data_IF_865511025086
#
_entry.id   IF_865511025086
#
_cell.length_a   1.000
_cell.length_b   1.000
_cell.length_c   1.000
_cell.angle_alpha   90.00
_cell.angle_beta   90.00
_cell.angle_gamma   90.00
#
_symmetry.space_group_name_H-M   'P 1'
#
loop_
_entity.id
_entity.type
_entity.pdbx_description
1 polymer ?
#
# COMPACT_ATOMS: atom_id res chain seq x y z
N UNK A 1 -1.65 37.76 -6.83
CA UNK A 1 -0.87 36.61 -7.20
C UNK A 1 0.64 36.84 -7.32
N UNK A 2 1.48 37.89 -6.35
CA UNK A 2 2.59 37.80 -6.11
C UNK A 2 3.21 37.48 -4.73
N UNK A 3 1.99 37.48 -3.82
CA UNK A 3 2.38 36.94 -2.73
C UNK A 3 2.78 35.09 -2.48
N UNK A 4 2.62 34.84 -3.29
CA UNK A 4 2.92 33.00 -3.46
C UNK A 4 4.36 32.77 -3.50
N UNK A 5 4.92 33.71 -4.67
CA UNK A 5 6.37 33.45 -4.63
C UNK A 5 7.39 33.64 -3.74
N UNK A 6 7.09 34.92 -2.60
CA UNK A 6 7.78 35.50 -1.57
C UNK A 6 7.85 34.84 -0.56
N UNK A 7 7.56 34.10 -0.15
CA UNK A 7 7.15 32.87 0.58
C UNK A 7 8.41 31.70 0.52
N UNK A 8 9.07 31.75 -0.66
CA UNK A 8 9.73 30.60 -1.21
C UNK A 8 11.50 31.35 -0.48
N UNK A 9 11.57 32.79 -0.12
CA UNK A 9 12.91 33.58 0.02
C UNK A 9 13.61 33.40 1.48
N UNK A 10 12.65 32.69 2.16
CA UNK A 10 13.12 32.34 3.54
C UNK A 10 13.60 30.89 3.57
N UNK A 11 14.99 30.27 4.04
CA UNK A 11 14.93 28.88 3.89
C UNK A 11 14.43 28.62 5.74
N UNK A 12 14.16 27.30 5.35
CA UNK A 12 13.15 27.42 6.49
C UNK A 12 14.28 27.22 7.66
N UNK A 13 13.56 27.75 8.76
CA UNK A 13 14.38 27.56 10.05
C UNK A 13 14.51 25.77 10.66
N UNK A 14 15.33 25.60 11.41
CA UNK A 14 15.38 24.18 11.87
C UNK A 14 14.14 24.20 12.72
N UNK A 15 13.69 24.93 13.58
CA UNK A 15 12.36 24.95 14.03
C UNK A 15 11.45 24.88 13.41
N UNK A 16 11.18 25.12 11.76
CA UNK A 16 9.89 25.21 11.12
C UNK A 16 10.51 23.69 10.54
N UNK A 17 11.39 23.28 10.33
CA UNK A 17 11.39 22.15 9.85
C UNK A 17 11.24 21.11 10.64
N UNK A 18 10.93 20.96 12.20
CA UNK A 18 10.62 19.92 13.54
C UNK A 18 9.17 19.82 13.27
N UNK A 19 8.53 21.34 13.42
CA UNK A 19 7.41 21.85 12.92
C UNK A 19 6.53 21.03 12.09
N UNK A 20 7.28 20.87 10.69
CA UNK A 20 6.44 20.27 9.87
C UNK A 20 6.43 18.89 9.68
N UNK A 21 7.46 18.38 10.63
CA UNK A 21 7.50 16.93 10.63
C UNK A 21 6.55 16.56 11.71
N UNK A 22 6.04 17.35 12.27
CA UNK A 22 5.59 17.05 13.70
C UNK A 22 3.71 17.06 12.97
N UNK A 23 3.70 17.90 12.11
CA UNK A 23 2.23 17.92 11.47
C UNK A 23 2.18 17.11 10.53
N UNK A 24 3.38 16.17 10.23
CA UNK A 24 2.89 15.45 9.38
C UNK A 24 2.54 14.28 10.40
N UNK A 25 3.26 13.94 10.99
CA UNK A 25 3.35 12.71 11.90
C UNK A 25 1.97 12.67 12.57
N UNK A 26 1.10 13.78 12.79
CA UNK A 26 -0.10 14.18 13.44
C UNK A 26 -1.39 13.59 12.33
N UNK A 27 -0.90 13.76 11.29
CA UNK A 27 -1.66 13.66 9.82
C UNK A 27 -1.38 12.55 9.58
N UNK A 28 -0.29 11.57 9.83
CA UNK A 28 -0.43 9.96 9.59
C UNK A 28 -1.17 9.16 10.80
N UNK A 29 -0.90 10.10 11.79
CA UNK A 29 -2.05 9.33 12.65
C UNK A 29 -3.58 9.65 12.66
N UNK A 30 -3.80 10.85 12.15
CA UNK A 30 -5.56 10.61 11.61
C UNK A 30 -5.78 9.97 10.69
N UNK A 31 -4.79 9.22 9.83
CA UNK A 31 -5.10 8.13 8.61
C UNK A 31 -4.71 6.53 9.34
N UNK A 32 -3.77 6.88 10.50
CA UNK A 32 -3.77 4.99 11.25
C UNK A 32 -5.17 5.09 11.83
N UNK A 33 -5.48 6.17 12.27
CA UNK A 33 -7.01 6.28 12.86
C UNK A 33 -8.08 6.04 12.33
N UNK A 34 -8.64 6.17 11.13
CA UNK A 34 -9.09 5.44 10.16
C UNK A 34 -9.20 4.09 9.44
N UNK A 35 -8.22 3.70 9.39
CA UNK A 35 -8.05 1.87 8.96
C UNK A 35 -9.22 1.84 9.91
N UNK A 36 -9.50 0.49 9.22
CA UNK A 36 -10.27 -0.42 9.83
C UNK A 36 -9.61 -1.02 10.76
N UNK A 37 -9.95 -1.57 12.19
CA UNK A 37 -9.63 -2.06 13.54
C UNK A 37 -9.78 -3.48 13.15
N UNK A 38 -9.07 -4.27 12.97
CA UNK A 38 -9.03 -5.69 13.68
C UNK A 38 -9.73 -6.41 14.51
N UNK A 39 -9.86 -7.63 15.12
CA UNK A 39 -10.84 -8.14 16.13
C UNK A 39 -10.27 -7.40 17.34
N UNK A 40 -9.16 -6.75 17.22
CA UNK A 40 -8.14 -6.18 18.69
C UNK A 40 -8.88 -4.90 19.19
N UNK A 41 -9.20 -3.87 18.00
CA UNK A 41 -9.27 -2.79 18.42
C UNK A 41 -8.48 -1.99 18.33
N UNK A 42 -7.61 -1.89 18.28
CA UNK A 42 -6.09 -1.15 18.00
C UNK A 42 -5.56 -0.40 17.29
N UNK A 43 -5.01 0.56 16.74
CA UNK A 43 -4.91 1.45 15.86
C UNK A 43 -3.43 2.03 16.21
N UNK A 44 -2.10 1.97 15.10
CA UNK A 44 -1.30 2.69 15.41
C UNK A 44 -1.22 4.15 15.71
N UNK A 45 -0.05 4.61 16.32
CA UNK A 45 0.07 5.91 16.90
C UNK A 45 1.71 6.00 16.82
N UNK A 46 1.62 7.27 16.47
CA UNK A 46 3.38 7.64 15.62
C UNK A 46 3.60 9.11 16.72
N UNK A 47 4.86 9.00 17.36
CA UNK A 47 5.54 9.91 17.82
C UNK A 47 6.73 10.02 17.62
N UNK A 48 7.25 11.87 17.70
CA UNK A 48 8.92 12.11 17.27
C UNK A 48 9.41 11.92 18.84
N UNK A 49 10.54 11.59 18.80
CA UNK A 49 11.69 11.10 20.03
C UNK A 49 12.64 11.67 19.62
N UNK A 50 13.35 12.11 20.93
CA UNK A 50 14.45 13.50 20.78
C UNK A 50 15.71 12.55 21.23
N UNK A 51 16.80 12.03 21.00
CA UNK A 51 17.09 11.69 21.33
C UNK A 51 18.03 12.11 23.03
N UNK A 52 18.53 12.17 23.79
CA UNK A 52 18.66 12.56 25.52
C UNK A 52 20.41 14.15 24.86
N UNK A 53 21.21 13.68 23.82
CA UNK A 53 22.44 14.60 23.07
C UNK A 53 21.61 15.22 21.57
N UNK A 54 20.20 15.22 21.90
CA UNK A 54 19.77 16.21 20.25
C UNK A 54 19.66 17.70 21.08
N UNK A 55 19.20 18.13 22.30
CA UNK A 55 19.19 19.52 23.00
C UNK A 55 21.09 20.14 22.88
N UNK A 56 21.70 19.84 23.31
CA UNK A 56 22.68 19.99 23.04
C UNK A 56 23.50 20.27 21.95
N UNK A 57 23.18 19.32 21.31
CA UNK A 57 23.49 19.24 19.34
C UNK A 57 23.44 20.31 18.73
N UNK A 58 21.86 20.29 19.07
CA UNK A 58 20.70 21.15 18.46
C UNK A 58 21.15 22.89 18.86
N UNK A 59 21.94 23.42 20.58
CA UNK A 59 22.41 24.38 20.75
C UNK A 59 23.42 24.74 20.08
N UNK A 60 24.28 23.32 20.16
CA UNK A 60 25.81 23.72 19.28
C UNK A 60 25.60 24.34 17.62
N UNK A 61 24.59 23.04 16.90
CA UNK A 61 24.05 23.85 15.49
C UNK A 61 23.29 25.30 15.22
N UNK A 62 22.90 25.36 15.88
CA UNK A 62 21.94 27.08 16.22
C UNK A 62 23.37 28.17 16.09
N UNK A 63 24.11 27.26 16.88
CA UNK A 63 25.28 28.81 16.92
C UNK A 63 26.30 28.87 16.16
N UNK A 64 26.39 27.87 14.84
CA UNK A 64 26.50 27.65 13.88
C UNK A 64 26.28 28.22 12.24
N UNK A 65 25.27 29.24 12.55
CA UNK A 65 24.54 29.31 11.20
C UNK A 65 24.74 29.14 10.07
N UNK A 66 24.89 27.75 9.93
CA UNK A 66 25.72 26.62 8.57
C UNK A 66 23.77 25.94 8.80
N UNK A 67 23.72 26.09 6.90
CA UNK A 67 22.93 25.65 6.20
C UNK A 67 23.01 24.34 6.22
N UNK A 68 23.72 23.66 6.61
CA UNK A 68 24.21 22.15 6.68
C UNK A 68 23.39 21.56 7.67
N UNK A 69 22.94 22.17 9.16
CA UNK A 69 22.06 21.72 9.97
C UNK A 69 21.41 20.53 9.59
N UNK A 70 20.31 20.12 8.42
CA UNK A 70 19.61 19.29 8.70
C UNK A 70 20.29 18.23 8.07
N UNK A 71 21.28 18.10 7.23
CA UNK A 71 21.91 17.01 6.62
C UNK A 71 22.81 16.54 7.65
N UNK A 72 23.11 17.13 9.00
CA UNK A 72 24.07 16.77 10.35
C UNK A 72 23.01 15.79 11.04
N UNK A 73 21.78 16.37 10.89
CA UNK A 73 20.96 16.12 11.70
C UNK A 73 20.05 14.64 11.29
N UNK A 74 20.03 14.03 10.35
CA UNK A 74 20.10 13.14 9.53
C UNK A 74 20.98 11.75 9.88
N UNK A 75 22.38 12.38 9.85
CA UNK A 75 23.90 11.85 10.31
C UNK A 75 23.55 11.24 11.45
N UNK A 76 23.37 11.97 12.17
CA UNK A 76 23.10 11.60 13.95
C UNK A 76 21.99 11.13 14.55
N UNK A 77 21.18 10.66 13.98
CA UNK A 77 20.36 10.35 14.23
C UNK A 77 19.63 10.89 15.58
N UNK A 78 19.72 12.26 15.46
CA UNK A 78 19.04 13.00 16.67
C UNK A 78 17.46 12.96 17.09
N UNK A 79 16.93 12.20 16.12
CA UNK A 79 14.96 12.27 15.52
C UNK A 79 15.21 11.16 15.67
N UNK A 80 13.67 10.06 16.04
CA UNK A 80 13.57 9.23 15.42
C UNK A 80 11.91 9.26 15.86
N UNK A 81 11.31 8.38 15.08
CA UNK A 81 9.55 8.29 15.16
C UNK A 81 9.62 7.02 15.67
N UNK A 82 8.41 6.94 16.95
CA UNK A 82 8.04 6.05 17.73
C UNK A 82 6.74 5.29 16.98
N UNK A 83 6.68 4.58 16.14
CA UNK A 83 5.43 3.81 16.00
C UNK A 83 4.92 2.83 17.19
N UNK A 84 4.24 3.10 17.68
CA UNK A 84 3.29 2.08 18.83
C UNK A 84 1.98 1.44 18.62
N UNK A 85 1.27 0.65 19.23
CA UNK A 85 -0.32 0.14 18.91
C UNK A 85 -1.01 0.54 20.23
N UNK A 86 -1.90 1.15 19.51
CA UNK A 86 -2.81 1.94 21.15
C UNK A 86 -4.65 1.24 20.95
N UNK A 87 -4.99 0.78 22.29
CA UNK A 87 -6.41 -0.26 22.42
C UNK A 87 -7.05 0.79 22.63
N UNK A 88 -8.56 0.54 22.52
CA UNK A 88 -9.39 1.26 22.79
C UNK A 88 -9.58 1.88 24.30
N UNK A 89 -8.69 1.23 24.75
CA UNK A 89 -8.91 1.10 26.79
C UNK A 89 -8.09 2.94 27.09
N UNK A 90 -7.48 3.30 25.97
CA UNK A 90 -7.01 4.52 26.13
C UNK A 90 -5.67 4.41 26.98
N UNK A 91 -5.38 3.81 27.86
CA UNK A 91 -4.31 3.17 28.40
C UNK A 91 -3.17 2.42 27.74
N UNK A 92 -2.21 3.30 27.22
CA UNK A 92 -0.73 2.36 27.15
C UNK A 92 -0.51 1.19 27.53
N UNK A 93 -0.60 -0.19 27.12
CA UNK A 93 -0.49 -1.49 27.39
C UNK A 93 1.29 -1.60 27.54
N UNK A 94 1.59 -1.33 28.80
CA UNK A 94 3.40 -1.46 29.39
C UNK A 94 3.75 -2.39 28.38
N UNK A 95 3.12 -3.21 27.51
CA UNK A 95 4.31 -4.65 27.27
C UNK A 95 3.98 -4.75 25.53
N UNK A 96 3.65 -3.34 24.57
CA UNK A 96 4.07 -3.05 23.09
C UNK A 96 5.00 -2.12 23.27
N UNK A 97 6.59 -2.89 23.43
CA UNK A 97 7.47 -1.95 22.94
C UNK A 97 6.57 -1.33 21.91
N UNK A 98 7.81 0.03 21.51
CA UNK A 98 7.33 0.96 20.29
C UNK A 98 8.29 0.56 19.23
N UNK A 99 8.19 0.83 17.82
CA UNK A 99 8.97 0.16 16.96
C UNK A 99 9.82 1.93 16.25
N UNK A 100 10.83 1.55 16.39
CA UNK A 100 11.70 3.15 16.24
C UNK A 100 11.75 3.24 14.35
N UNK A 101 11.23 4.15 13.72
CA UNK A 101 11.55 4.31 12.68
C UNK A 101 12.27 5.37 12.40
N UNK A 102 13.31 5.42 11.58
CA UNK A 102 13.78 6.84 10.81
C UNK A 102 12.81 7.89 10.18
N UNK A 103 13.04 8.92 10.06
CA UNK A 103 12.17 10.03 8.82
C UNK A 103 12.26 9.42 7.69
N UNK A 104 13.19 8.76 6.90
CA UNK A 104 13.20 8.54 5.81
C UNK A 104 12.20 7.05 5.61
N UNK A 105 12.25 6.56 6.71
CA UNK A 105 11.44 5.06 6.93
C UNK A 105 9.83 5.45 6.78
N UNK A 106 9.63 6.76 7.72
CA UNK A 106 8.19 7.50 7.34
C UNK A 106 7.67 7.84 6.25
N UNK A 107 8.91 9.14 5.31
CA UNK A 107 8.62 9.51 4.27
C UNK A 107 8.48 8.35 3.02
N UNK A 108 9.04 7.45 2.98
CA UNK A 108 9.59 6.42 2.13
C UNK A 108 8.43 5.54 1.81
N UNK A 109 7.71 4.82 3.29
CA UNK A 109 7.63 3.50 3.24
C UNK A 109 5.68 4.04 4.34
N UNK A 110 6.11 4.61 5.51
CA UNK A 110 5.08 4.49 6.44
C UNK A 110 4.15 5.28 6.09
N UNK A 111 4.23 6.94 5.77
CA UNK A 111 3.26 7.69 5.77
C UNK A 111 2.56 7.47 4.06
N UNK A 112 3.43 7.09 2.52
CA UNK A 112 2.29 6.71 1.87
C UNK A 112 1.80 5.40 1.98
N UNK A 113 1.88 4.86 2.57
CA UNK A 113 1.25 3.37 3.00
C UNK A 113 -0.10 3.49 3.72
N UNK A 114 0.32 4.61 4.31
CA UNK A 114 -1.30 4.83 5.18
C UNK A 114 -2.00 5.53 4.26
N UNK A 115 -1.87 6.59 3.56
CA UNK A 115 -2.54 7.21 2.05
C UNK A 115 -3.12 6.34 1.90
N UNK A 116 -1.99 5.40 1.23
CA UNK A 116 -3.28 4.18 0.11
C UNK A 116 -4.12 3.55 0.94
N UNK A 117 -3.60 3.09 2.27
CA UNK A 117 -4.70 2.27 2.70
C UNK A 117 -5.91 3.12 3.24
N UNK A 118 -5.89 4.49 3.46
CA UNK A 118 -7.03 5.20 3.26
C UNK A 118 -7.85 5.56 1.49
N UNK A 119 -6.95 5.93 1.23
CA UNK A 119 -7.81 6.04 0.06
C UNK A 119 -8.80 5.15 -0.36
N UNK A 120 -8.18 3.89 -0.57
CA UNK A 120 -8.45 2.56 -1.16
C UNK A 120 -9.73 2.19 0.29
N UNK A 121 -9.62 2.56 1.28
CA UNK A 121 -11.05 2.18 2.62
C UNK A 121 -12.33 3.77 2.17
N UNK A 122 -12.10 4.51 2.35
CA UNK A 122 -12.84 5.62 1.74
C UNK A 122 -13.82 5.08 0.39
N UNK A 123 -13.13 4.23 -0.71
CA UNK A 123 -14.27 3.90 -1.80
C UNK A 123 -15.08 3.22 -1.44
N UNK A 124 -15.04 2.19 -0.45
CA UNK A 124 -15.37 1.10 -0.04
C UNK A 124 -16.92 1.33 0.48
N UNK A 125 -16.35 2.53 1.37
CA UNK A 125 -17.79 2.73 2.38
C UNK A 125 -18.84 3.61 1.77
N UNK A 126 -18.27 4.34 0.70
CA UNK A 126 -19.49 4.83 -0.72
C UNK A 126 -20.27 3.78 -1.13
N UNK A 127 -19.80 2.35 -1.12
CA UNK A 127 -20.44 1.17 -1.90
C UNK A 127 -21.56 0.94 -0.85
N UNK A 128 -21.63 0.46 0.47
CA UNK A 128 -22.16 0.09 1.41
C UNK A 128 -23.29 1.18 2.02
N UNK A 129 -23.59 2.25 1.70
CA UNK A 129 -24.23 3.21 1.80
C UNK A 129 -25.95 3.13 1.34
N UNK A 130 -25.58 2.22 0.20
CA UNK A 130 -26.99 2.07 -0.48
C UNK A 130 -27.88 0.47 -0.39
N UNK A 131 -27.26 -0.21 0.54
CA UNK A 131 -27.49 -1.93 0.18
C UNK A 131 -28.16 -2.14 1.84
N UNK A 132 -28.18 -1.24 2.82
CA UNK A 132 -28.62 -1.66 4.26
C UNK A 132 -30.13 -1.97 4.69
N UNK A 133 -30.88 -2.06 3.79
CA UNK A 133 -32.09 -1.79 3.69
C UNK A 133 -33.03 -3.26 3.23
N UNK A 134 -32.89 -3.73 2.26
CA UNK A 134 -33.56 -4.86 1.76
C UNK A 134 -32.66 -6.50 2.01
N UNK A 135 -32.05 -6.56 2.55
CA UNK A 135 -31.66 -7.74 2.24
C UNK A 135 -31.77 -9.02 2.66
N UNK A 136 -33.58 -9.01 3.29
CA UNK A 136 -33.81 -10.61 3.47
C UNK A 136 -34.77 -11.40 2.26
N UNK A 137 -35.36 -10.20 1.04
CA UNK A 137 -36.07 -10.90 0.43
C UNK A 137 -35.12 -11.03 -0.67
N UNK A 138 -34.43 -10.32 -1.29
CA UNK A 138 -33.10 -10.16 -2.43
C UNK A 138 -32.36 -12.08 -2.07
N UNK A 139 -32.25 -12.45 -1.03
CA UNK A 139 -31.28 -12.76 -1.19
C UNK A 139 -31.50 -14.60 -1.95
N UNK A 140 -33.02 -14.85 -1.88
CA UNK A 140 -33.51 -16.29 -2.47
C UNK A 140 -33.86 -15.46 -4.03
N UNK A 141 -33.89 -14.33 -4.35
CA UNK A 141 -33.86 -14.42 -6.32
C UNK A 141 -32.53 -14.14 -6.78
N UNK A 142 -31.46 -13.58 -5.77
CA UNK A 142 -30.00 -13.31 -6.51
C UNK A 142 -29.18 -14.48 -6.54
N UNK A 143 -29.63 -15.52 -5.89
CA UNK A 143 -29.10 -17.15 -5.67
C UNK A 143 -29.52 -17.77 -7.22
N UNK A 144 -30.86 -17.40 -7.57
CA UNK A 144 -31.35 -18.03 -9.20
C UNK A 144 -30.60 -17.51 -10.52
N UNK A 145 -30.42 -16.10 -9.80
CA UNK A 145 -29.77 -15.04 -11.10
C UNK A 145 -28.40 -15.71 -11.16
N UNK A 146 -27.51 -16.00 -9.78
CA UNK A 146 -26.17 -16.59 -10.18
C UNK A 146 -25.78 -17.54 -10.63
N UNK A 147 -27.07 -18.61 -10.75
CA UNK A 147 -26.54 -19.81 -11.54
C UNK A 147 -26.73 -20.16 -12.85
N UNK A 148 -27.52 -18.58 -12.93
CA UNK A 148 -27.49 -18.32 -14.72
C UNK A 148 -26.76 -17.68 -15.58
N UNK A 149 -26.26 -16.79 -14.86
CA UNK A 149 -24.43 -16.15 -15.55
C UNK A 149 -23.59 -16.53 -15.19
N UNK A 150 -23.25 -17.79 -14.59
CA UNK A 150 -21.65 -18.56 -14.26
C UNK A 150 -22.07 -19.54 -15.56
N UNK A 151 -23.09 -20.01 -15.86
CA UNK A 151 -22.63 -20.38 -17.50
C UNK A 151 -22.63 -19.80 -18.79
N UNK A 152 -22.77 -18.58 -18.65
CA UNK A 152 -22.58 -17.70 -19.82
C UNK A 152 -21.06 -17.03 -19.45
N UNK A 153 -20.60 -16.54 -18.05
CA UNK A 153 -19.48 -17.00 -17.87
C UNK A 153 -17.98 -17.59 -18.44
N UNK A 154 -18.94 -18.96 -18.40
CA UNK A 154 -17.85 -20.33 -18.83
C UNK A 154 -17.73 -20.20 -20.24
N UNK A 155 -18.48 -19.29 -20.57
CA UNK A 155 -18.68 -20.09 -22.20
C UNK A 155 -17.97 -18.46 -22.92
N UNK A 156 -17.78 -17.64 -22.39
CA UNK A 156 -17.24 -16.07 -23.25
C UNK A 156 -15.54 -16.76 -22.44
N UNK A 157 -15.17 -17.80 -21.61
CA UNK A 157 -13.91 -18.13 -21.01
C UNK A 157 -13.13 -19.13 -22.17
N UNK A 158 -13.99 -19.91 -22.47
CA UNK A 158 -13.64 -20.86 -24.12
C UNK A 158 -13.43 -20.33 -25.28
N UNK A 159 -12.32 -21.25 -25.23
CA UNK A 159 -11.48 -21.00 -27.02
C UNK A 159 -12.36 -21.17 -28.21
N UNK A 160 -13.06 -20.28 -29.04
CA UNK A 160 -13.55 -20.11 -30.13
C UNK A 160 -13.21 -21.47 -31.30
N UNK A 161 -12.43 -21.99 -30.77
CA UNK A 161 -11.80 -23.51 -31.89
C UNK A 161 -12.02 -24.50 -31.10
N UNK A 162 -11.16 -24.68 -29.81
CA UNK A 162 -11.63 -25.76 -29.48
C UNK A 162 -12.75 -26.21 -28.05
N UNK A 163 -13.71 -25.35 -27.86
CA UNK A 163 -14.34 -24.90 -27.24
C UNK A 163 -14.21 -25.88 -25.22
N UNK A 164 -12.82 -25.71 -25.08
CA UNK A 164 -11.88 -26.02 -23.73
C UNK A 164 -11.81 -24.80 -22.84
N UNK A 165 -11.66 -24.33 -22.02
CA UNK A 165 -11.93 -23.21 -20.60
C UNK A 165 -9.85 -23.14 -20.62
N UNK A 166 -9.65 -22.28 -21.10
CA UNK A 166 -8.13 -21.94 -21.42
C UNK A 166 -8.09 -20.46 -21.12
N UNK A 167 -6.56 -20.09 -20.55
CA UNK A 167 -5.99 -18.88 -20.99
C UNK A 167 -6.30 -18.65 -22.66
N UNK A 168 -6.84 -17.32 -23.50
CA UNK A 168 -6.72 -16.99 -24.37
C UNK A 168 -5.92 -16.12 -25.26
N UNK A 169 -5.16 -16.43 -26.42
CA UNK A 169 -4.11 -15.57 -26.63
C UNK A 169 -4.36 -14.07 -27.56
N UNK A 170 -4.43 -12.79 -27.92
CA UNK A 170 -5.08 -12.30 -28.95
C UNK A 170 -3.61 -11.85 -30.02
N UNK A 171 -4.39 -12.01 -31.30
CA UNK A 171 -3.21 -11.59 -32.49
C UNK A 171 -2.99 -10.18 -32.66
N UNK A 172 -2.11 -9.47 -32.59
CA UNK A 172 -1.91 -8.05 -32.65
C UNK A 172 -2.71 -7.61 -33.97
N UNK A 173 -2.61 -7.84 -34.85
CA UNK A 173 -3.16 -7.25 -36.55
C UNK A 173 -4.74 -7.34 -36.36
N UNK A 174 -5.23 -7.96 -35.89
CA UNK A 174 -6.95 -7.99 -36.09
C UNK A 174 -7.99 -8.29 -34.29
N UNK A 175 -7.03 -8.44 -33.08
CA UNK A 175 -7.63 -8.55 -32.13
C UNK A 175 -8.20 -9.67 -31.71
N UNK A 176 -8.31 -10.79 -32.94
CA UNK A 176 -9.20 -12.40 -32.34
C UNK A 176 -8.44 -12.86 -31.54
N UNK A 177 -9.06 -13.62 -30.35
CA UNK A 177 -8.49 -14.88 -29.26
C UNK A 177 -8.91 -16.10 -30.01
N UNK A 178 -7.93 -16.68 -29.34
CA UNK A 178 -8.25 -18.78 -29.43
C UNK A 178 -6.92 -18.94 -28.35
N UNK A 179 -6.69 -20.01 -28.01
CA UNK A 179 -6.09 -20.33 -26.82
C UNK A 179 -4.54 -20.74 -27.89
N UNK A 180 -3.71 -20.67 -26.92
CA UNK A 180 -2.24 -21.07 -27.66
C UNK A 180 -1.75 -22.23 -28.48
N UNK A 181 -2.69 -23.37 -28.09
CA UNK A 181 -2.33 -24.85 -28.62
C UNK A 181 -3.05 -24.55 -30.14
N UNK A 182 -4.22 -24.20 -30.31
CA UNK A 182 -5.05 -23.47 -31.54
C UNK A 182 -4.51 -22.98 -32.35
N UNK A 183 -3.60 -21.85 -31.82
CA UNK A 183 -3.10 -20.75 -32.54
C UNK A 183 -1.55 -22.01 -33.29
N UNK A 184 -0.94 -22.21 -32.46
CA UNK A 184 0.22 -23.30 -33.22
C UNK A 184 -0.13 -24.12 -33.98
N UNK A 185 -1.48 -25.09 -33.62
CA UNK A 185 -1.96 -26.28 -34.53
C UNK A 185 -2.52 -25.45 -35.35
N UNK A 186 -2.89 -23.86 -35.92
CA UNK A 186 -2.95 -23.23 -36.99
C UNK A 186 -2.14 -22.49 -37.48
N UNK A 187 -1.15 -21.84 -37.01
CA UNK A 187 0.07 -21.65 -37.79
C UNK A 187 0.96 -22.69 -38.39
N UNK A 188 0.92 -24.01 -38.43
CA UNK A 188 1.31 -24.90 -39.22
C UNK A 188 0.81 -24.98 -40.55
N UNK A 189 -0.51 -24.60 -40.77
CA UNK A 189 -1.20 -24.89 -41.54
C UNK A 189 -1.17 -23.34 -42.34
N UNK A 190 -1.24 -22.44 -41.75
CA UNK A 190 -2.36 -21.35 -42.34
C UNK A 190 -1.28 -20.01 -41.76
N UNK A 191 -0.98 -18.99 -42.80
CA UNK A 191 -0.31 -18.04 -42.31
C UNK A 191 -1.37 -16.67 -42.32
N UNK A 192 -2.50 -17.46 -41.78
CA UNK A 192 -4.09 -15.83 -41.73
C UNK A 192 -4.59 -16.82 -40.56
N UNK A 193 -5.53 -15.31 -40.24
CA UNK A 193 -6.58 -15.56 -38.96
C UNK A 193 -7.49 -16.72 -39.07
N UNK A 194 -7.77 -17.47 -38.25
CA UNK A 194 -8.82 -18.75 -38.50
C UNK A 194 -10.40 -17.63 -38.57
N UNK A 195 -10.25 -16.87 -37.83
CA UNK A 195 -11.71 -16.03 -37.77
C UNK A 195 -11.82 -15.28 -38.89
N UNK A 196 -10.90 -13.81 -39.18
CA UNK A 196 -10.78 -12.64 -40.28
C UNK A 196 -9.78 -13.13 -41.80
N UNK A 197 -9.21 -14.69 -41.54
CA UNK A 197 -8.30 -14.90 -42.94
C UNK A 197 -7.27 -13.76 -43.50
N UNK A 198 -7.75 -12.69 -42.02
CA UNK A 198 -6.16 -11.37 -41.87
C UNK A 198 -4.87 -11.91 -41.70
N UNK A 199 -3.60 -11.27 -42.76
CA UNK A 199 -2.65 -12.17 -42.75
C UNK A 199 -1.79 -11.87 -41.63
N UNK A 200 -0.97 -13.42 -40.89
CA UNK A 200 -0.16 -13.67 -39.96
C UNK A 200 1.45 -14.35 -39.91
N UNK A 201 1.84 -13.49 -41.41
CA UNK A 201 3.15 -14.16 -41.65
C UNK A 201 4.64 -13.37 -41.51
N UNK A 202 3.73 -12.29 -40.15
CA UNK A 202 5.09 -11.83 -39.41
C UNK A 202 4.87 -12.08 -38.43
N UNK A 203 3.70 -12.73 -37.46
CA UNK A 203 3.45 -12.95 -35.69
C UNK A 203 3.84 -14.16 -35.65
N UNK A 204 4.65 -13.95 -34.60
CA UNK A 204 5.56 -14.92 -33.98
C UNK A 204 4.52 -14.97 -32.44
N UNK A 205 5.06 -15.95 -31.67
CA UNK A 205 4.36 -16.57 -30.60
C UNK A 205 5.20 -15.68 -29.01
N UNK A 206 5.70 -14.62 -29.43
CA UNK A 206 6.11 -13.58 -28.72
C UNK A 206 5.25 -12.54 -28.83
N UNK A 207 4.39 -12.50 -30.29
CA UNK A 207 4.21 -11.42 -30.27
C UNK A 207 2.54 -11.47 -29.78
N UNK A 208 2.19 -12.48 -29.40
CA UNK A 208 0.98 -12.71 -29.24
C UNK A 208 0.70 -12.29 -27.42
N UNK A 209 -1.19 -11.61 -27.14
CA UNK A 209 -1.13 -10.87 -26.18
C UNK A 209 -2.02 -12.21 -25.20
N UNK A 210 -1.66 -12.29 -24.18
CA UNK A 210 -2.47 -13.17 -22.90
C UNK A 210 -3.78 -12.03 -22.60
N UNK A 211 -4.65 -12.60 -23.24
CA UNK A 211 -6.07 -11.97 -22.46
C UNK A 211 -6.28 -12.54 -21.12
N UNK A 212 -6.49 -11.53 -20.35
CA UNK A 212 -6.97 -11.61 -18.59
C UNK A 212 -8.33 -12.01 -18.68
N UNK A 213 -8.70 -12.68 -18.21
CA UNK A 213 -10.02 -13.23 -17.78
C UNK A 213 -10.64 -12.46 -16.36
N UNK A 214 -11.96 -12.38 -16.15
CA UNK A 214 -12.65 -11.72 -14.92
C UNK A 214 -12.04 -12.98 -13.59
N UNK A 215 -11.50 -13.98 -13.88
CA UNK A 215 -11.04 -14.72 -12.98
C UNK A 215 -9.20 -14.36 -12.57
N UNK A 216 -8.70 -13.60 -13.38
CA UNK A 216 -7.17 -13.31 -13.36
C UNK A 216 -7.31 -11.91 -12.44
N UNK A 217 -8.58 -11.26 -12.62
CA UNK A 217 -8.48 -9.99 -11.78
C UNK A 217 -8.68 -9.88 -10.01
N UNK A 218 -7.47 -10.17 -9.67
CA UNK A 218 -7.40 -9.61 -8.24
C UNK A 218 -8.54 -8.78 -7.42
N UNK A 219 -9.38 -9.24 -6.43
CA UNK A 219 -10.68 -8.19 -6.07
C UNK A 219 -9.89 -7.17 -5.43
N UNK A 220 -10.03 -5.89 -5.52
CA UNK A 220 -9.71 -4.52 -4.93
C UNK A 220 -9.65 -4.89 -3.07
N UNK A 221 -10.92 -5.84 -2.98
CA UNK A 221 -10.78 -6.28 -0.88
C UNK A 221 -9.78 -6.76 -0.90
N UNK A 222 -9.10 -7.85 -1.53
CA UNK A 222 -7.99 -8.58 -1.28
C UNK A 222 -6.94 -7.87 -1.36
N UNK A 223 -6.62 -7.10 -2.66
CA UNK A 223 -5.46 -6.44 -2.68
C UNK A 223 -5.38 -5.35 -1.52
N UNK A 224 -6.40 -5.03 -0.57
CA UNK A 224 -6.45 -4.13 0.54
C UNK A 224 -5.93 -4.65 1.59
N UNK A 225 -6.37 -6.39 1.86
CA UNK A 225 -5.96 -7.18 2.96
C UNK A 225 -4.56 -7.36 2.88
N UNK A 226 -4.41 -7.91 1.27
CA UNK A 226 -2.74 -7.96 1.46
C UNK A 226 -1.84 -6.84 1.97
N UNK A 227 -1.94 -5.58 1.06
CA UNK A 227 -1.74 -4.16 1.73
C UNK A 227 -1.38 -3.95 3.25
N UNK A 228 -2.72 -4.42 3.52
CA UNK A 228 -2.80 -3.88 4.91
C UNK A 228 -1.52 -5.31 5.78
N UNK A 229 -1.79 -6.25 5.52
CA UNK A 229 -0.80 -7.20 6.37
C UNK A 229 0.87 -6.76 6.03
N UNK A 230 1.24 -6.54 4.60
CA UNK A 230 2.12 -6.22 4.60
C UNK A 230 2.73 -5.19 4.98
N UNK A 231 1.94 -3.45 5.18
CA UNK A 231 2.28 -2.52 6.00
C UNK A 231 2.74 -3.31 7.33
N UNK A 232 1.38 -3.83 8.01
CA UNK A 232 1.73 -4.54 9.47
C UNK A 232 3.35 -5.28 9.45
N UNK A 233 3.66 -6.19 8.25
CA UNK A 233 4.98 -6.82 8.48
C UNK A 233 5.67 -6.16 8.52
N UNK A 234 6.18 -4.85 7.99
CA UNK A 234 7.12 -4.07 7.95
C UNK A 234 6.91 -3.58 9.52
N UNK A 235 6.07 -2.85 10.06
CA UNK A 235 6.03 -2.20 11.27
C UNK A 235 6.58 -2.71 12.29
N UNK A 236 5.99 -4.09 12.23
CA UNK A 236 6.53 -5.27 13.01
C UNK A 236 7.98 -5.68 12.36
N UNK A 237 8.57 -5.44 11.33
CA UNK A 237 9.99 -5.77 11.00
C UNK A 237 10.72 -4.75 12.21
N UNK A 238 10.76 -3.31 12.00
CA UNK A 238 11.33 -2.41 12.41
C UNK A 238 12.03 -2.40 13.90
N UNK A 239 12.88 -1.79 14.07
CA UNK A 239 14.01 -2.08 15.54
C UNK A 239 12.49 -1.97 16.34
N UNK A 240 13.14 -2.96 18.12
CA UNK A 240 12.36 -2.02 19.07
C UNK A 240 12.67 -1.19 19.51
N UNK A 241 12.04 -0.53 20.11
CA UNK A 241 12.15 0.82 20.71
C UNK A 241 12.29 0.14 22.72
N UNK A 242 13.43 -0.13 22.99
CA UNK A 242 14.33 -0.66 23.81
C UNK A 242 14.53 0.83 24.99
N UNK A 243 13.74 0.75 25.97
CA UNK A 243 13.94 2.04 27.00
C UNK A 243 15.57 2.18 27.73
N UNK A 244 16.61 2.69 27.38
CA UNK A 244 17.86 3.07 27.54
C UNK A 244 18.09 2.61 28.86
N UNK A 245 17.02 2.90 30.08
CA UNK A 245 17.10 2.36 31.61
C UNK A 245 17.37 0.81 31.69
N UNK A 246 17.23 0.01 30.76
CA UNK A 246 17.31 -1.56 30.99
C UNK A 246 18.74 -2.00 30.80
N UNK A 247 19.41 -0.71 30.09
CA UNK A 247 21.09 -1.01 29.99
C UNK A 247 21.77 -0.51 31.37
N UNK A 248 21.62 0.31 32.01
CA UNK A 248 21.97 0.64 33.12
C UNK A 248 21.74 -0.11 33.95
N UNK A 249 20.56 -1.18 34.07
CA UNK A 249 20.04 -2.01 35.43
C UNK A 249 21.69 -3.45 34.56
N UNK A 250 22.57 -3.72 33.86
CA UNK A 250 23.00 -5.06 33.51
C UNK A 250 24.01 -4.33 33.75
N UNK A 251 24.78 -3.10 33.69
CA UNK A 251 26.13 -2.72 34.12
C UNK A 251 26.26 -2.65 35.68
N UNK A 252 24.71 -2.68 36.72
CA UNK A 252 25.06 -2.33 38.05
C UNK A 252 25.33 -3.79 38.69
N UNK A 253 24.89 -4.85 37.65
CA UNK A 253 25.50 -6.10 38.58
C UNK A 253 26.99 -7.02 37.72
N UNK A 254 27.26 -6.33 37.49
CA UNK A 254 28.86 -6.25 36.83
C UNK A 254 30.23 -5.56 36.99
N UNK A 255 30.04 -4.78 38.54
CA UNK A 255 30.70 -4.29 39.38
C UNK A 255 31.28 -4.56 40.51
#
# INVERSE_FOLDING_TARGET
>A
MLDYYQQLAARPSYHDSIMVLESDIQYANMLAASIPRGKGGACLQMKLVYNHLAPIILLLLQWMDCSCTCLLSSYLNLFHIIVYKVHSDGKPRMSSSGRRATIKEFYTVILPSLQHLNCNSSEFDISQEEDDGTEMIVRKKLNDKRKTSDMDLEREDECGICLESCTKMVLPNCCHSMCINCYHDWSTRSESCPFCRGSLKRVKSGDLWVLTCSSDVVDTQTVLKEDMLRFYLYINGLPKDIPDALFLMYYEYLF
#
